data_IF_687593092731
#
_entry.id   IF_687593092731
#
_cell.length_a   1.000
_cell.length_b   1.000
_cell.length_c   1.000
_cell.angle_alpha   90.00
_cell.angle_beta   90.00
_cell.angle_gamma   90.00
#
_symmetry.space_group_name_H-M   'P 1'
#
loop_
_entity.id
_entity.type
_entity.pdbx_description
1 polymer ?
#
# COMPACT_ATOMS: atom_id res chain seq x y z
N UNK A 1 -33.21 -52.14 -12.87
CA UNK A 1 -31.86 -51.34 -12.25
C UNK A 1 -31.86 -50.01 -12.89
N UNK A 2 -32.48 -48.75 -13.30
CA UNK A 2 -32.51 -48.05 -14.21
C UNK A 2 -33.21 -46.41 -13.33
N UNK A 3 -34.19 -46.64 -12.54
CA UNK A 3 -34.92 -45.36 -12.31
C UNK A 3 -34.10 -45.00 -10.82
N UNK A 4 -34.11 -45.87 -9.71
CA UNK A 4 -33.10 -45.75 -8.89
C UNK A 4 -31.92 -44.86 -8.66
N UNK A 5 -30.85 -45.57 -9.75
CA UNK A 5 -29.77 -45.14 -10.36
C UNK A 5 -30.00 -43.70 -10.85
N UNK A 6 -31.00 -43.43 -11.87
CA UNK A 6 -30.95 -42.13 -12.19
C UNK A 6 -31.27 -41.01 -10.99
N UNK A 7 -32.65 -41.28 -9.86
CA UNK A 7 -32.56 -40.19 -8.84
C UNK A 7 -31.60 -40.09 -8.07
N UNK A 8 -30.63 -41.22 -8.14
CA UNK A 8 -29.25 -40.99 -7.54
C UNK A 8 -28.53 -40.23 -7.60
N UNK A 9 -28.36 -40.34 -9.04
CA UNK A 9 -27.54 -39.60 -9.64
C UNK A 9 -27.69 -37.73 -9.75
N UNK A 10 -29.30 -37.70 -9.92
CA UNK A 10 -29.36 -36.41 -9.92
C UNK A 10 -29.50 -35.35 -8.18
N UNK A 11 -29.36 -36.19 -6.91
CA UNK A 11 -29.57 -36.27 -5.97
C UNK A 11 -27.91 -35.82 -5.71
N UNK A 12 -27.42 -36.78 -6.22
CA UNK A 12 -25.72 -36.50 -6.13
C UNK A 12 -24.93 -35.46 -6.33
N UNK A 13 -25.47 -35.15 -7.87
CA UNK A 13 -25.51 -33.82 -8.39
C UNK A 13 -25.64 -32.44 -7.78
N UNK A 14 -27.00 -32.57 -7.15
CA UNK A 14 -27.86 -31.57 -6.55
C UNK A 14 -26.85 -31.49 -5.23
N UNK A 15 -26.10 -32.28 -4.19
CA UNK A 15 -25.81 -32.10 -3.15
C UNK A 15 -24.16 -31.50 -3.83
N UNK A 16 -23.32 -31.44 -5.06
CA UNK A 16 -22.24 -31.10 -5.03
C UNK A 16 -22.53 -29.82 -5.60
N UNK A 17 -23.59 -29.47 -6.35
CA UNK A 17 -23.99 -27.88 -6.73
C UNK A 17 -24.36 -26.95 -5.75
N UNK A 18 -24.72 -27.34 -4.37
CA UNK A 18 -24.91 -26.94 -3.23
C UNK A 18 -24.09 -26.60 -2.28
N UNK A 19 -22.84 -27.47 -1.89
CA UNK A 19 -21.92 -27.26 -1.61
C UNK A 19 -21.04 -26.33 -2.66
N UNK A 20 -21.00 -26.10 -3.79
CA UNK A 20 -20.22 -25.28 -4.27
C UNK A 20 -20.64 -23.91 -4.55
N UNK A 21 -22.10 -23.77 -3.89
CA UNK A 21 -22.51 -22.99 -4.04
C UNK A 21 -22.62 -22.10 -2.78
N UNK A 22 -22.34 -23.05 -1.43
CA UNK A 22 -21.91 -22.45 0.04
C UNK A 22 -20.33 -22.16 -0.26
N UNK A 23 -19.82 -22.92 -0.79
CA UNK A 23 -18.09 -22.43 -0.46
C UNK A 23 -17.79 -21.20 -1.18
N UNK A 24 -18.80 -20.61 -2.01
CA UNK A 24 -18.48 -19.72 -3.30
C UNK A 24 -19.11 -18.56 -2.77
N UNK A 25 -19.97 -18.42 -1.73
CA UNK A 25 -20.79 -17.50 -0.55
C UNK A 25 -19.65 -17.14 0.56
N UNK A 26 -18.91 -18.48 1.09
CA UNK A 26 -18.18 -18.46 2.15
C UNK A 26 -16.57 -17.56 1.35
N UNK A 27 -16.59 -17.10 0.28
CA UNK A 27 -15.34 -16.90 -0.49
C UNK A 27 -15.84 -15.83 -0.20
N UNK A 28 -16.60 -14.73 -0.73
CA UNK A 28 -17.40 -13.89 -1.04
C UNK A 28 -17.35 -12.95 0.15
N UNK A 29 -17.90 -13.59 0.81
CA UNK A 29 -18.14 -12.79 2.57
C UNK A 29 -17.01 -12.43 3.13
N UNK A 30 -16.32 -13.39 2.84
CA UNK A 30 -14.70 -13.09 3.87
C UNK A 30 -13.75 -11.91 3.13
N UNK A 31 -14.67 -11.41 2.02
CA UNK A 31 -13.84 -10.45 1.11
C UNK A 31 -14.50 -8.86 1.87
N UNK A 32 -15.88 -9.07 2.07
CA UNK A 32 -17.01 -7.89 2.58
C UNK A 32 -16.76 -6.94 3.88
N UNK A 33 -16.50 -8.29 4.62
CA UNK A 33 -15.93 -7.98 5.92
C UNK A 33 -14.37 -7.35 6.43
N UNK A 34 -13.61 -7.12 5.53
CA UNK A 34 -11.96 -6.70 5.69
C UNK A 34 -11.76 -5.55 6.69
N UNK A 35 -11.31 -6.08 7.92
CA UNK A 35 -11.14 -4.95 9.30
C UNK A 35 -9.87 -4.00 8.41
N UNK A 36 -10.49 -2.74 8.52
CA UNK A 36 -9.82 -1.50 8.22
C UNK A 36 -7.83 -2.01 8.82
N UNK A 37 -7.22 -1.63 7.66
CA UNK A 37 -5.47 -1.95 8.36
C UNK A 37 -5.10 -0.85 9.38
N UNK A 38 -4.13 -1.83 10.13
CA UNK A 38 -3.39 -1.34 11.06
C UNK A 38 -3.00 -0.01 10.45
N UNK A 39 -2.39 1.22 11.24
CA UNK A 39 -1.90 2.23 10.29
C UNK A 39 -0.47 2.42 11.28
N UNK A 40 0.89 2.21 11.00
CA UNK A 40 1.84 2.16 11.62
C UNK A 40 2.63 3.88 11.24
N UNK A 41 3.35 4.26 12.16
CA UNK A 41 3.80 5.54 11.77
C UNK A 41 5.10 5.46 11.30
N UNK A 42 5.65 6.64 10.18
CA UNK A 42 6.50 6.32 8.96
C UNK A 42 7.93 6.31 9.98
N UNK A 43 8.93 5.66 9.50
CA UNK A 43 10.18 5.80 10.40
C UNK A 43 11.05 6.50 9.00
N UNK A 44 10.67 7.45 9.74
CA UNK A 44 11.44 9.02 9.39
C UNK A 44 13.03 8.85 9.61
N UNK A 45 13.90 9.14 8.11
CA UNK A 45 15.01 9.62 8.45
C UNK A 45 15.64 10.72 9.32
N UNK A 46 16.85 11.36 9.61
CA UNK A 46 17.17 11.90 10.26
C UNK A 46 16.83 13.60 9.68
N UNK A 47 16.81 14.53 9.84
CA UNK A 47 16.93 15.52 9.72
C UNK A 47 14.90 15.99 8.55
N UNK A 48 14.14 14.77 8.67
CA UNK A 48 12.87 15.32 8.65
C UNK A 48 12.19 14.92 9.29
N UNK A 49 10.86 15.42 9.65
CA UNK A 49 9.59 15.33 10.92
C UNK A 49 8.34 15.40 10.11
N UNK A 50 7.62 15.20 10.75
CA UNK A 50 6.11 15.24 10.72
C UNK A 50 5.29 16.46 10.16
N UNK A 51 5.24 16.37 8.96
CA UNK A 51 4.23 17.86 8.65
C UNK A 51 2.62 17.52 9.03
N UNK A 52 2.23 16.10 8.88
CA UNK A 52 0.69 15.92 9.31
C UNK A 52 1.14 14.44 10.05
N UNK A 53 0.67 13.64 10.02
CA UNK A 53 0.69 12.12 10.81
C UNK A 53 1.01 11.23 9.56
N UNK A 54 2.36 11.02 9.05
CA UNK A 54 2.52 10.03 7.77
C UNK A 54 2.55 8.63 8.48
N UNK A 55 1.69 7.55 7.47
CA UNK A 55 1.93 6.51 8.12
C UNK A 55 2.28 5.32 6.62
N UNK A 56 2.68 4.16 7.50
CA UNK A 56 2.24 2.93 6.15
C UNK A 56 1.42 1.76 6.68
N UNK A 57 1.01 1.37 6.05
CA UNK A 57 -0.41 -0.17 6.48
C UNK A 57 0.28 -0.67 5.51
N UNK A 58 -0.23 -2.07 5.50
CA UNK A 58 -1.14 -3.30 4.69
C UNK A 58 -2.26 -3.73 4.94
N UNK A 59 -3.36 -4.02 3.69
CA UNK A 59 -4.05 -4.25 3.91
C UNK A 59 -4.82 -5.74 4.15
N UNK A 60 -5.60 -6.47 3.90
CA UNK A 60 -6.01 -8.01 4.14
C UNK A 60 -5.86 -8.21 2.63
N UNK A 61 -5.68 -7.68 1.51
CA UNK A 61 -5.35 -8.14 0.17
C UNK A 61 -3.70 -8.06 0.11
N UNK A 62 -2.77 -7.65 0.96
CA UNK A 62 -1.77 -7.40 0.84
C UNK A 62 -1.13 -6.17 0.30
N UNK A 63 -1.98 -5.46 -0.30
CA UNK A 63 -1.60 -4.06 -0.59
C UNK A 63 -1.12 -2.88 0.16
N UNK A 64 -0.07 -2.54 -0.07
CA UNK A 64 1.06 -1.83 0.87
C UNK A 64 0.54 -0.11 0.67
N UNK A 65 -0.01 0.53 1.30
CA UNK A 65 -0.34 1.89 1.52
C UNK A 65 0.35 2.92 2.31
N UNK A 66 1.36 4.14 1.99
CA UNK A 66 1.90 4.50 2.13
C UNK A 66 1.55 6.14 2.27
N UNK A 67 1.43 6.82 3.17
CA UNK A 67 1.18 8.44 3.30
C UNK A 67 2.46 9.25 3.65
N UNK A 68 3.80 9.96 2.99
CA UNK A 68 4.46 10.38 3.18
C UNK A 68 3.64 12.02 3.22
N UNK A 69 3.72 12.77 4.56
CA UNK A 69 3.70 14.01 4.57
C UNK A 69 4.30 14.50 5.63
N UNK A 70 5.22 15.14 5.10
CA UNK A 70 6.78 15.26 5.49
C UNK A 70 7.17 16.72 5.47
N UNK A 71 8.04 17.23 6.17
CA UNK A 71 8.87 18.34 6.23
C UNK A 71 10.19 18.09 6.35
N UNK A 72 11.19 19.22 6.14
CA UNK A 72 12.35 19.40 6.25
C UNK A 72 12.92 20.62 6.07
N UNK A 73 13.56 20.88 7.42
CA UNK A 73 13.80 22.28 7.63
C UNK A 73 15.15 23.57 7.33
N UNK A 74 15.59 22.27 6.44
CA UNK A 74 16.91 22.61 5.12
C UNK A 74 16.49 22.42 3.90
N UNK A 75 17.45 22.66 2.41
CA UNK A 75 17.37 22.54 1.05
C UNK A 75 16.89 20.33 0.99
N UNK A 76 15.95 20.34 0.33
CA UNK A 76 15.90 18.94 0.33
C UNK A 76 16.20 18.63 -1.09
N UNK A 77 17.88 18.06 -1.41
CA UNK A 77 18.27 17.52 -2.44
C UNK A 77 17.77 16.18 -3.14
N UNK A 78 18.59 16.22 -4.05
CA UNK A 78 18.54 14.60 -4.73
C UNK A 78 19.28 13.91 -3.74
N UNK A 79 18.48 12.22 -4.07
CA UNK A 79 18.67 11.35 -3.20
C UNK A 79 18.70 11.12 -1.88
N UNK A 80 18.21 12.47 -1.11
CA UNK A 80 17.77 12.15 0.09
C UNK A 80 16.27 11.37 0.68
N UNK A 81 17.30 10.78 1.42
CA UNK A 81 16.51 9.69 2.20
C UNK A 81 15.62 10.20 3.03
N UNK A 82 13.82 9.91 2.61
CA UNK A 82 12.77 10.33 3.56
C UNK A 82 12.75 9.58 4.70
N UNK A 83 12.70 8.14 4.55
CA UNK A 83 12.17 6.71 5.69
C UNK A 83 13.00 5.85 4.84
N UNK A 84 12.82 4.64 5.21
CA UNK A 84 12.95 3.45 5.60
C UNK A 84 12.13 2.07 6.07
N UNK A 85 11.29 1.80 4.97
CA UNK A 85 10.29 0.80 5.32
C UNK A 85 10.65 -0.57 5.73
N UNK A 86 10.37 -1.02 7.08
CA UNK A 86 10.69 -2.76 7.80
C UNK A 86 10.44 -3.56 6.31
N UNK A 87 11.24 -4.82 6.78
CA UNK A 87 11.34 -5.92 5.73
C UNK A 87 10.05 -6.09 5.24
N UNK A 88 8.93 -6.59 5.99
CA UNK A 88 7.72 -7.24 5.64
C UNK A 88 6.91 -5.66 4.75
N UNK A 89 7.28 -4.60 4.30
CA UNK A 89 6.42 -3.73 3.36
C UNK A 89 7.26 -3.01 1.87
N UNK A 90 8.18 -3.92 1.76
CA UNK A 90 9.30 -4.04 0.80
C UNK A 90 8.48 -4.30 -0.70
N UNK A 91 8.35 -2.97 -1.67
CA UNK A 91 7.92 -3.41 -2.66
C UNK A 91 8.95 -4.83 -3.44
N UNK A 92 7.61 -4.83 -4.30
CA UNK A 92 8.39 -6.29 -5.26
C UNK A 92 9.61 -6.03 -6.30
N UNK A 93 9.75 -4.59 -6.83
CA UNK A 93 10.47 -4.03 -7.47
C UNK A 93 10.70 -2.68 -7.13
N UNK A 94 11.72 -1.99 -7.71
CA UNK A 94 12.10 -0.46 -7.29
C UNK A 94 10.83 0.36 -8.38
N UNK A 95 10.30 1.41 -8.11
CA UNK A 95 9.83 2.24 -9.31
C UNK A 95 9.81 3.80 -8.48
N UNK A 96 9.35 5.03 -9.24
CA UNK A 96 9.00 6.04 -9.18
C UNK A 96 7.91 6.60 -8.60
N UNK A 97 7.45 7.33 -7.90
CA UNK A 97 5.81 7.56 -7.58
C UNK A 97 6.13 9.81 -7.60
N UNK A 98 4.77 9.81 -7.88
CA UNK A 98 4.53 11.00 -7.92
C UNK A 98 4.63 12.00 -6.47
N UNK A 99 4.89 12.74 -6.41
CA UNK A 99 4.71 13.47 -5.09
C UNK A 99 4.63 15.10 -5.16
N UNK A 100 4.27 15.96 -3.94
CA UNK A 100 3.84 17.22 -4.42
C UNK A 100 4.84 17.86 -3.31
N UNK A 101 5.75 18.87 -3.75
CA UNK A 101 6.45 19.78 -2.95
C UNK A 101 5.78 21.16 -2.71
N UNK A 102 5.96 21.56 -0.99
CA UNK A 102 5.06 22.76 -0.60
C UNK A 102 6.40 23.58 -0.21
N UNK A 103 6.86 24.23 -1.15
CA UNK A 103 7.96 26.16 -0.32
C UNK A 103 6.62 27.27 -0.42
N UNK A 104 7.13 27.26 0.84
CA UNK A 104 5.68 28.88 1.07
C UNK A 104 4.35 29.04 0.95
N UNK A 105 4.00 27.07 1.00
CA UNK A 105 2.95 26.91 0.73
C UNK A 105 2.57 26.86 -0.89
N UNK A 106 3.35 26.83 -1.46
CA UNK A 106 2.83 26.81 -3.25
C UNK A 106 3.21 24.78 -3.74
N UNK A 107 2.44 24.91 -4.20
CA UNK A 107 2.98 23.62 -5.05
C UNK A 107 3.57 23.10 -6.11
N UNK A 108 4.47 21.90 -5.38
CA UNK A 108 5.36 21.57 -7.11
C UNK A 108 5.33 20.19 -7.42
N UNK A 109 5.14 20.24 -8.51
CA UNK A 109 5.00 18.30 -8.94
C UNK A 109 6.40 17.87 -8.73
N UNK A 110 6.99 16.83 -8.30
CA UNK A 110 8.26 16.11 -8.22
C UNK A 110 7.70 14.58 -7.98
N UNK A 111 9.19 13.69 -8.28
CA UNK A 111 8.82 12.16 -7.64
C UNK A 111 10.09 12.24 -7.08
N UNK A 112 9.10 10.81 -6.14
CA UNK A 112 10.40 10.53 -5.09
C UNK A 112 10.57 8.87 -5.68
N UNK A 113 11.63 8.29 -5.46
CA UNK A 113 12.26 6.91 -5.91
C UNK A 113 11.85 6.04 -4.19
N UNK A 114 11.23 4.47 -4.80
CA UNK A 114 10.73 3.77 -3.93
C UNK A 114 12.00 2.72 -4.49
N UNK A 115 12.88 2.48 -3.44
CA UNK A 115 13.59 1.56 -3.63
C UNK A 115 13.31 -0.10 -3.21
N UNK A 116 13.90 -0.88 -3.89
CA UNK A 116 13.42 -2.94 -3.61
C UNK A 116 14.18 -2.56 -2.09
N UNK A 117 14.71 -2.26 -1.24
CA UNK A 117 15.52 -2.60 0.06
C UNK A 117 14.17 -1.38 1.09
N UNK A 118 12.91 -0.83 0.58
CA UNK A 118 11.95 -0.45 1.07
C UNK A 118 12.60 0.88 1.31
N UNK A 119 13.48 1.58 1.03
CA UNK A 119 13.76 2.98 1.07
C UNK A 119 12.72 3.72 0.32
N UNK A 120 13.07 4.97 0.99
CA UNK A 120 12.31 6.24 -0.03
C UNK A 120 13.07 7.42 -0.13
N UNK A 121 13.33 7.40 -1.01
CA UNK A 121 14.44 9.04 -1.16
C UNK A 121 13.72 10.07 -2.45
N UNK A 122 13.93 11.01 -2.46
CA UNK A 122 13.40 12.03 -3.03
C UNK A 122 14.44 11.49 -4.57
N UNK A 123 13.87 11.95 -5.88
CA UNK A 123 14.44 11.69 -7.65
C UNK A 123 15.18 13.03 -7.83
N UNK A 124 15.32 14.08 -7.34
CA UNK A 124 15.95 15.20 -7.62
C UNK A 124 15.86 16.13 -6.59
N UNK A 125 17.01 17.22 -6.56
CA UNK A 125 16.53 18.68 -6.03
C UNK A 125 15.47 18.86 -6.09
N UNK A 126 14.75 19.20 -4.92
CA UNK A 126 13.72 19.79 -4.91
C UNK A 126 13.45 21.39 -4.40
N UNK A 127 13.89 21.61 -3.09
CA UNK A 127 14.58 23.06 -2.74
C UNK A 127 15.31 23.25 -2.17
N UNK A 128 15.97 24.92 -2.15
CA UNK A 128 16.82 25.26 -1.52
C UNK A 128 16.63 25.67 -0.04
N UNK A 129 15.34 25.69 0.42
CA UNK A 129 15.00 25.73 1.88
C UNK A 129 14.44 24.99 2.44
N UNK A 130 13.97 25.31 3.61
CA UNK A 130 13.13 24.67 4.06
C UNK A 130 11.37 24.31 2.97
N UNK A 131 11.11 23.41 3.35
CA UNK A 131 10.18 22.39 2.68
C UNK A 131 9.10 21.16 3.05
N UNK A 132 7.82 21.12 2.76
CA UNK A 132 6.82 20.40 3.08
C UNK A 132 6.75 19.15 1.78
N UNK A 133 6.79 17.61 2.19
CA UNK A 133 6.62 16.95 0.90
C UNK A 133 5.49 16.33 1.07
N UNK A 134 4.56 16.17 0.19
CA UNK A 134 3.44 14.94 0.47
C UNK A 134 3.30 14.09 -0.97
N UNK A 135 3.12 12.73 -0.20
CA UNK A 135 3.17 11.30 -1.44
C UNK A 135 1.92 10.44 -1.24
N UNK A 136 0.97 9.79 -1.68
CA UNK A 136 0.49 8.29 -1.23
C UNK A 136 1.09 7.70 -2.57
N UNK A 137 1.50 6.69 -1.96
CA UNK A 137 2.57 5.53 -2.73
C UNK A 137 1.66 3.98 -2.07
N UNK A 138 0.93 3.26 -3.14
CA UNK A 138 0.35 2.34 -3.26
C UNK A 138 1.03 1.17 -4.11
N UNK A 139 1.18 -0.22 -3.67
CA UNK A 139 1.98 -1.46 -4.30
C UNK A 139 1.04 -2.73 -3.82
N UNK A 140 1.26 -3.60 -4.71
CA UNK A 140 0.92 -5.41 -4.13
C UNK A 140 1.99 -5.83 -3.41
N UNK A 141 2.30 -6.02 -1.86
CA UNK A 141 3.22 -6.48 -0.88
C UNK A 141 3.27 -7.66 -1.45
N UNK A 142 4.82 -7.68 -1.24
CA UNK A 142 4.99 -9.45 -1.10
C UNK A 142 4.72 -10.17 0.11
#
# INVERSE_FOLDING_TARGET
MGFETFTKGMQDANEVLNRNFAAVETQLSSKAGAEPPQKFELPLAEGWTKYQQPYYQRNAFGEVTIWGSVKKDSAIEKSDVIATLPKGFWPPAPFEAPAMKFVDGAPTAVMVFVHGNGQISTSSTTSTGSAALSFIITYAGQ
#
